data_IF_569728846023
#
_entry.id   IF_569728846023
#
_cell.length_a   1.000
_cell.length_b   1.000
_cell.length_c   1.000
_cell.angle_alpha   90.00
_cell.angle_beta   90.00
_cell.angle_gamma   90.00
#
_symmetry.space_group_name_H-M   'P 1'
#
loop_
_entity.id
_entity.type
_entity.pdbx_description
1 polymer ?
#
# COMPACT_ATOMS: atom_id res chain seq x y z
N UNK A 1 39.24 -10.31 -10.96
CA UNK A 1 39.86 -11.73 -11.74
C UNK A 1 39.01 -12.36 -11.22
N UNK A 2 38.83 -13.53 -11.62
CA UNK A 2 38.03 -14.70 -10.62
C UNK A 2 39.16 -15.49 -9.89
N UNK A 3 39.07 -15.81 -8.96
CA UNK A 3 39.20 -16.42 -7.47
C UNK A 3 39.13 -17.75 -7.57
N UNK A 4 40.11 -18.93 -7.34
CA UNK A 4 39.98 -20.16 -6.95
C UNK A 4 38.59 -20.50 -5.90
N UNK A 5 37.61 -21.41 -5.88
CA UNK A 5 36.84 -21.80 -5.22
C UNK A 5 37.26 -22.46 -4.38
N UNK A 6 36.91 -21.84 -2.64
CA UNK A 6 37.24 -22.41 -1.72
C UNK A 6 36.22 -22.69 -0.42
N UNK A 7 35.99 -23.90 -0.13
CA UNK A 7 35.58 -24.21 1.05
C UNK A 7 35.81 -23.28 2.84
N UNK A 8 34.85 -23.04 3.31
CA UNK A 8 35.03 -22.64 4.44
C UNK A 8 34.41 -22.90 5.83
N UNK A 9 35.04 -22.88 6.82
CA UNK A 9 34.13 -23.63 8.14
C UNK A 9 33.80 -22.07 8.47
N UNK A 10 32.31 -22.39 8.87
CA UNK A 10 31.83 -21.14 9.51
C UNK A 10 30.44 -21.73 10.09
N UNK A 11 30.53 -21.66 11.05
CA UNK A 11 29.75 -22.58 12.62
C UNK A 11 28.79 -21.47 12.75
N UNK A 12 27.68 -22.00 12.83
CA UNK A 12 26.79 -21.71 13.53
C UNK A 12 25.81 -19.93 12.18
N UNK A 13 26.68 -19.86 11.15
CA UNK A 13 26.16 -18.96 10.67
C UNK A 13 25.35 -19.28 9.54
N UNK A 14 23.95 -19.16 9.87
CA UNK A 14 22.93 -19.49 9.24
C UNK A 14 22.16 -18.63 8.51
N UNK A 15 22.31 -17.34 9.08
CA UNK A 15 21.60 -15.97 7.99
C UNK A 15 22.74 -15.20 7.31
N UNK A 16 22.52 -14.54 6.48
CA UNK A 16 23.35 -13.76 5.75
C UNK A 16 23.98 -12.46 6.61
N UNK A 17 22.98 -12.37 7.56
CA UNK A 17 24.01 -11.02 8.82
C UNK A 17 25.11 -11.90 9.42
N UNK A 18 24.75 -13.05 9.90
CA UNK A 18 25.81 -14.01 10.69
C UNK A 18 27.31 -14.07 9.99
N UNK A 19 26.67 -14.29 8.27
CA UNK A 19 27.69 -14.90 7.39
C UNK A 19 28.53 -13.15 7.00
N UNK A 20 28.00 -12.28 6.74
CA UNK A 20 28.31 -11.09 6.95
C UNK A 20 29.30 -10.52 7.82
N UNK A 21 28.97 -11.03 8.86
CA UNK A 21 29.41 -10.41 10.33
C UNK A 21 31.06 -11.69 10.63
N UNK A 22 30.44 -12.83 10.23
CA UNK A 22 32.06 -14.06 10.21
C UNK A 22 32.60 -13.69 9.25
N UNK A 23 32.74 -13.70 8.32
CA UNK A 23 33.41 -13.50 6.63
C UNK A 23 33.95 -12.12 6.43
N UNK A 24 33.50 -10.86 7.21
CA UNK A 24 33.75 -10.14 6.73
C UNK A 24 33.47 -9.33 5.32
N UNK A 25 32.48 -9.78 4.65
CA UNK A 25 32.78 -9.69 3.31
C UNK A 25 30.70 -8.40 3.30
N UNK A 26 30.54 -7.90 2.42
CA UNK A 26 29.20 -7.59 2.02
C UNK A 26 28.20 -8.31 2.03
N UNK A 27 27.08 -8.00 2.15
CA UNK A 27 25.75 -9.21 1.63
C UNK A 27 25.72 -8.54 0.28
N UNK A 28 25.68 -7.74 -0.58
CA UNK A 28 25.90 -7.97 -1.88
C UNK A 28 26.69 -9.09 -2.34
N UNK A 29 27.55 -9.57 -2.20
CA UNK A 29 28.70 -10.87 -1.95
C UNK A 29 28.43 -11.88 -1.97
N UNK A 30 27.23 -12.08 -1.23
CA UNK A 30 26.77 -13.29 -0.50
C UNK A 30 25.61 -13.59 -1.89
N UNK A 31 25.26 -14.92 -1.79
CA UNK A 31 24.01 -15.82 -2.78
C UNK A 31 23.54 -16.38 -1.75
N UNK A 32 22.16 -15.95 -1.50
CA UNK A 32 20.90 -17.26 -0.73
C UNK A 32 20.25 -18.18 -2.28
N UNK A 33 20.34 -19.36 -1.33
CA UNK A 33 19.63 -20.36 -1.82
C UNK A 33 18.14 -20.51 -1.45
N UNK A 34 16.98 -20.44 -1.47
CA UNK A 34 15.81 -20.41 -1.33
C UNK A 34 15.03 -21.12 -1.96
N UNK A 35 14.30 -22.10 -1.51
CA UNK A 35 13.97 -23.55 -2.06
C UNK A 35 12.12 -22.94 -1.74
N UNK A 36 11.38 -23.45 -3.25
CA UNK A 36 9.58 -23.01 -3.03
C UNK A 36 9.40 -24.39 -3.48
N UNK A 37 8.23 -24.68 -3.17
CA UNK A 37 7.25 -25.64 -4.64
C UNK A 37 6.13 -24.37 -4.68
N UNK A 38 6.24 -24.94 -6.60
CA UNK A 38 5.39 -24.61 -7.31
C UNK A 38 4.70 -25.38 -7.78
N UNK A 39 3.34 -25.77 -6.97
CA UNK A 39 2.52 -26.88 -7.61
C UNK A 39 3.30 -28.09 -7.22
N UNK A 40 3.65 -28.25 -5.86
CA UNK A 40 4.43 -29.19 -5.24
C UNK A 40 5.92 -29.94 -6.05
N UNK A 41 6.40 -28.74 -6.84
CA UNK A 41 7.37 -29.21 -7.49
C UNK A 41 8.50 -28.24 -6.98
N UNK A 42 9.28 -29.28 -6.28
CA UNK A 42 10.51 -27.98 -5.41
C UNK A 42 11.64 -27.48 -6.86
N UNK A 43 11.60 -26.11 -6.26
CA UNK A 43 12.68 -25.97 -7.23
C UNK A 43 13.74 -24.59 -6.65
N UNK A 44 14.52 -24.51 -7.30
CA UNK A 44 15.68 -23.56 -6.43
C UNK A 44 15.52 -22.31 -6.96
N UNK A 45 16.00 -21.03 -5.63
CA UNK A 45 15.85 -19.71 -6.69
C UNK A 45 17.42 -18.99 -5.79
N UNK A 46 18.27 -18.76 -6.49
CA UNK A 46 19.67 -17.66 -6.21
C UNK A 46 19.53 -16.32 -6.40
N UNK A 47 19.47 -15.51 -5.14
CA UNK A 47 19.19 -14.53 -5.08
C UNK A 47 20.42 -13.94 -4.58
N UNK A 48 21.19 -12.40 -4.83
CA UNK A 48 22.17 -11.86 -3.65
C UNK A 48 21.51 -11.33 -2.42
N UNK A 49 22.52 -11.90 -1.46
CA UNK A 49 22.29 -11.98 0.13
C UNK A 49 21.60 -11.11 0.38
N UNK A 50 21.69 -9.58 0.07
CA UNK A 50 20.96 -8.22 0.18
C UNK A 50 19.43 -8.04 -0.45
N UNK A 51 19.45 -8.72 -1.39
CA UNK A 51 17.95 -8.64 -1.97
C UNK A 51 16.54 -9.85 -1.61
N UNK A 52 15.47 -9.91 -1.58
CA UNK A 52 14.91 -10.54 -1.19
C UNK A 52 13.80 -11.41 -2.60
N UNK A 53 13.43 -12.56 -2.77
CA UNK A 53 12.72 -13.05 -3.67
C UNK A 53 11.37 -12.20 -3.82
N UNK A 54 10.95 -11.68 -5.06
CA UNK A 54 9.62 -11.47 -5.68
C UNK A 54 9.11 -12.51 -5.99
N UNK A 55 7.82 -13.41 -5.51
CA UNK A 55 7.20 -14.31 -5.46
C UNK A 55 6.38 -14.46 -6.53
N UNK A 56 5.61 -12.87 -6.35
CA UNK A 56 4.85 -13.11 -7.93
C UNK A 56 5.01 -12.71 -9.04
N UNK A 57 6.42 -11.74 -9.38
CA UNK A 57 7.38 -12.32 -10.34
C UNK A 57 7.91 -13.61 -10.50
N UNK A 58 8.26 -14.65 -9.86
CA UNK A 58 8.56 -15.96 -9.98
C UNK A 58 7.59 -16.82 -10.09
N UNK A 59 6.21 -16.56 -9.52
CA UNK A 59 4.97 -17.23 -9.78
C UNK A 59 4.95 -16.93 -11.68
N UNK A 60 4.59 -15.87 -11.51
CA UNK A 60 4.64 -15.68 -13.23
C UNK A 60 5.27 -16.26 -14.24
N UNK A 61 6.39 -16.20 -13.82
CA UNK A 61 7.48 -16.70 -14.39
C UNK A 61 7.29 -18.24 -14.63
N UNK A 62 6.89 -18.88 -13.52
CA UNK A 62 6.86 -20.47 -13.06
C UNK A 62 5.25 -21.16 -14.28
N UNK A 63 4.41 -19.98 -14.38
CA UNK A 63 3.22 -19.99 -14.62
C UNK A 63 2.18 -20.94 -13.30
N UNK A 64 2.56 -20.92 -12.62
CA UNK A 64 1.92 -22.38 -11.40
C UNK A 64 0.67 -21.58 -11.11
N UNK A 65 0.24 -22.56 -10.33
CA UNK A 65 -1.44 -21.60 -9.85
C UNK A 65 -0.76 -21.64 -7.90
N UNK A 66 -0.14 -22.28 -7.56
CA UNK A 66 0.71 -22.22 -6.22
C UNK A 66 2.01 -22.13 -5.58
N UNK A 67 2.74 -21.35 -5.17
CA UNK A 67 3.94 -21.40 -4.89
C UNK A 67 4.40 -20.50 -3.72
N UNK A 68 5.22 -21.50 -2.77
CA UNK A 68 5.04 -21.34 -1.08
C UNK A 68 6.52 -21.84 -1.05
N UNK A 69 7.38 -20.93 -0.13
CA UNK A 69 8.54 -21.68 0.23
C UNK A 69 8.42 -22.22 1.12
N UNK A 70 9.49 -23.73 0.57
CA UNK A 70 9.77 -25.02 0.88
C UNK A 70 9.64 -24.79 2.58
N UNK A 71 9.67 -25.87 3.66
CA UNK A 71 10.13 -26.17 4.65
C UNK A 71 11.32 -26.47 4.93
N UNK A 72 12.18 -26.38 6.08
CA UNK A 72 13.15 -27.04 6.44
C UNK A 72 13.24 -28.79 6.17
N UNK A 73 12.14 -29.68 6.83
CA UNK A 73 12.04 -30.74 6.61
C UNK A 73 11.76 -30.99 5.33
N UNK A 74 11.31 -30.45 4.52
CA UNK A 74 10.97 -30.95 2.81
C UNK A 74 12.36 -30.63 2.02
N UNK A 75 13.14 -29.83 1.99
CA UNK A 75 14.74 -29.52 1.63
C UNK A 75 15.26 -30.75 2.73
N UNK A 76 15.35 -31.21 3.85
CA UNK A 76 15.82 -32.35 4.61
C UNK A 76 15.62 -33.49 3.95
N UNK A 77 14.36 -34.31 3.73
CA UNK A 77 13.65 -35.05 3.25
C UNK A 77 14.10 -35.52 1.72
N UNK A 78 14.09 -34.28 0.82
CA UNK A 78 14.14 -34.28 -0.72
C UNK A 78 15.83 -34.32 -0.70
N UNK A 79 16.93 -32.95 -0.06
CA UNK A 79 17.90 -33.00 -0.71
C UNK A 79 19.02 -33.21 0.59
N UNK A 80 18.62 -33.97 1.92
CA UNK A 80 19.39 -33.76 2.75
C UNK A 80 20.37 -32.71 3.16
N UNK A 81 19.80 -31.57 2.61
CA UNK A 81 20.43 -30.56 3.27
C UNK A 81 20.11 -29.84 4.50
N UNK A 82 21.06 -28.91 4.99
CA UNK A 82 20.48 -28.04 6.38
C UNK A 82 19.99 -26.69 5.42
N UNK A 83 18.90 -25.90 5.50
CA UNK A 83 18.76 -24.54 5.30
C UNK A 83 20.25 -23.99 6.42
N UNK A 84 20.78 -22.62 5.42
CA UNK A 84 21.29 -21.85 5.62
C UNK A 84 23.10 -21.95 5.56
N UNK A 85 22.91 -23.61 5.22
CA UNK A 85 24.55 -23.80 4.10
C UNK A 85 23.93 -24.31 2.92
N UNK A 86 23.19 -23.55 2.13
CA UNK A 86 22.65 -24.27 0.99
C UNK A 86 23.65 -23.54 0.23
N UNK A 87 23.46 -23.84 -1.27
CA UNK A 87 24.08 -23.10 -2.38
C UNK A 87 23.64 -24.04 -3.53
N UNK A 88 23.48 -23.13 -4.74
CA UNK A 88 22.98 -23.82 -5.89
C UNK A 88 23.82 -25.49 -6.88
N UNK A 89 25.40 -25.51 -6.32
CA UNK A 89 25.91 -26.91 -6.45
C UNK A 89 25.27 -28.23 -6.87
N UNK A 90 25.49 -28.69 -7.26
CA UNK A 90 25.17 -30.28 -7.17
C UNK A 90 23.56 -30.47 -6.78
N UNK A 91 22.18 -29.55 -7.43
CA UNK A 91 20.97 -29.52 -7.19
C UNK A 91 20.59 -30.41 -8.49
N UNK A 92 20.50 -31.71 -8.02
CA UNK A 92 20.45 -33.09 -9.40
C UNK A 92 18.72 -32.96 -9.54
N UNK A 93 18.29 -32.74 -10.58
CA UNK A 93 16.73 -32.99 -10.79
C UNK A 93 15.93 -31.43 -9.78
N UNK A 94 16.79 -30.50 -9.26
CA UNK A 94 15.55 -29.17 -8.98
C UNK A 94 16.27 -28.04 -9.80
N UNK A 95 15.26 -27.44 -11.07
CA UNK A 95 15.33 -26.71 -11.77
C UNK A 95 15.79 -25.30 -10.67
N UNK A 96 16.54 -24.43 -11.05
CA UNK A 96 17.67 -23.13 -10.68
C UNK A 96 16.91 -22.32 -11.39
N UNK A 97 16.81 -21.45 -10.50
CA UNK A 97 15.94 -20.01 -11.26
C UNK A 97 17.29 -18.81 -10.46
N UNK A 98 17.93 -17.96 -10.94
CA UNK A 98 19.20 -17.33 -10.62
C UNK A 98 18.68 -15.78 -10.70
N UNK A 99 18.05 -14.28 -9.95
CA UNK A 99 17.99 -13.61 -10.46
C UNK A 99 19.40 -12.86 -11.22
N UNK A 100 19.07 -11.78 -11.87
CA UNK A 100 19.83 -11.13 -12.66
C UNK A 100 20.82 -10.89 -12.50
N UNK A 101 21.21 -9.80 -10.73
CA UNK A 101 22.07 -9.40 -10.25
C UNK A 101 23.29 -10.24 -9.34
N UNK A 102 22.28 -11.67 -9.16
CA UNK A 102 22.92 -12.87 -8.63
C UNK A 102 23.64 -12.90 -9.43
N UNK A 103 23.43 -13.49 -11.19
CA UNK A 103 24.31 -13.99 -11.68
C UNK A 103 25.71 -13.45 -12.08
N UNK A 104 25.85 -11.78 -12.07
CA UNK A 104 26.66 -10.90 -11.89
C UNK A 104 27.45 -11.05 -11.07
N UNK A 105 27.45 -11.79 -9.50
CA UNK A 105 28.05 -11.44 -8.25
C UNK A 105 29.49 -12.48 -8.84
N UNK A 106 30.69 -11.77 -9.13
CA UNK A 106 32.00 -12.81 -9.40
C UNK A 106 32.36 -12.92 -7.77
N UNK A 107 33.29 -13.82 -7.57
CA UNK A 107 33.53 -14.88 -6.36
C UNK A 107 32.54 -14.11 -5.11
N UNK A 108 31.02 -14.87 -5.56
CA UNK A 108 30.30 -15.04 -4.29
C UNK A 108 30.48 -15.62 -3.11
N UNK A 109 29.99 -15.78 -1.86
CA UNK A 109 29.63 -16.51 -1.12
C UNK A 109 28.37 -17.44 -1.36
N UNK A 110 28.35 -18.45 -0.66
CA UNK A 110 27.30 -19.54 -1.04
C UNK A 110 27.69 -20.90 0.04
N UNK A 111 26.28 -21.21 0.33
CA UNK A 111 26.54 -22.66 1.28
C UNK A 111 26.81 -23.73 0.55
N UNK A 112 27.62 -24.63 1.46
CA UNK A 112 28.63 -25.31 0.53
C UNK A 112 27.46 -26.76 0.59
N UNK A 113 26.11 -26.96 0.59
CA UNK A 113 25.55 -27.86 0.90
C UNK A 113 26.00 -28.86 2.05
N UNK A 114 26.81 -28.39 2.90
CA UNK A 114 27.25 -28.74 4.01
C UNK A 114 27.31 -28.20 5.20
N UNK A 115 26.64 -28.95 6.30
CA UNK A 115 26.63 -28.37 7.57
C UNK A 115 27.52 -27.42 7.82
N UNK A 116 27.65 -26.50 8.34
CA UNK A 116 28.62 -25.14 8.83
C UNK A 116 29.66 -24.89 8.14
N UNK A 117 29.71 -25.24 6.69
CA UNK A 117 30.32 -24.67 5.38
C UNK A 117 29.69 -24.01 4.66
N UNK A 118 30.58 -23.00 3.52
CA UNK A 118 30.14 -22.04 3.44
C UNK A 118 31.56 -21.85 2.13
N UNK A 119 31.17 -21.75 0.74
CA UNK A 119 32.07 -21.55 -0.45
C UNK A 119 32.43 -20.30 -0.50
N UNK A 120 33.73 -19.88 -0.81
CA UNK A 120 33.92 -18.43 -1.24
C UNK A 120 34.43 -18.54 -2.39
N UNK A 121 34.08 -17.46 -2.93
CA UNK A 121 35.08 -17.58 -4.59
C UNK A 121 33.95 -18.07 -5.64
N UNK A 122 32.44 -18.33 -5.56
CA UNK A 122 32.30 -18.81 -6.36
C UNK A 122 31.25 -17.73 -7.64
N UNK A 123 31.66 -18.11 -8.96
CA UNK A 123 30.96 -17.56 -10.46
C UNK A 123 30.34 -18.40 -10.91
N UNK A 124 29.12 -17.66 -11.14
CA UNK A 124 28.23 -17.70 -11.96
C UNK A 124 28.79 -18.35 -13.41
N UNK A 125 28.65 -19.64 -14.18
CA UNK A 125 29.34 -19.92 -15.45
C UNK A 125 30.33 -21.15 -14.90
N UNK A 126 30.95 -20.95 -14.43
CA UNK A 126 32.61 -21.46 -13.72
C UNK A 126 31.74 -22.91 -12.91
N UNK A 127 31.18 -22.40 -11.73
CA UNK A 127 30.62 -23.21 -10.58
C UNK A 127 29.43 -23.77 -10.67
N UNK A 128 28.31 -23.11 -11.38
CA UNK A 128 27.20 -23.52 -11.48
C UNK A 128 26.39 -22.84 -12.93
N UNK A 129 25.49 -23.62 -13.15
CA UNK A 129 24.71 -23.10 -14.08
C UNK A 129 22.85 -22.79 -13.28
N UNK A 130 22.28 -21.89 -14.13
CA UNK A 130 20.39 -21.72 -13.93
C UNK A 130 20.00 -22.33 -15.06
N UNK A 131 19.10 -23.08 -14.49
CA UNK A 131 17.87 -23.28 -15.31
C UNK A 131 17.45 -22.11 -16.37
N UNK A 132 17.10 -20.88 -15.66
CA UNK A 132 16.55 -20.15 -16.00
C UNK A 132 17.22 -18.66 -15.69
N UNK A 133 17.56 -18.04 -15.91
CA UNK A 133 17.84 -16.52 -15.31
C UNK A 133 16.70 -15.54 -15.80
N UNK A 134 16.53 -14.28 -14.80
CA UNK A 134 15.14 -13.47 -14.66
C UNK A 134 15.36 -12.59 -13.57
N UNK A 135 14.61 -11.58 -13.79
CA UNK A 135 14.32 -10.74 -12.32
C UNK A 135 13.76 -11.81 -11.75
N UNK A 136 13.65 -12.02 -10.34
CA UNK A 136 13.36 -12.51 -9.46
C UNK A 136 13.15 -11.65 -8.02
N UNK A 137 13.93 -10.47 -7.94
CA UNK A 137 14.20 -9.51 -6.83
C UNK A 137 12.95 -8.92 -6.93
N UNK A 138 12.66 -8.14 -5.28
CA UNK A 138 11.86 -7.07 -5.09
C UNK A 138 12.56 -6.20 -5.56
N UNK A 139 11.74 -4.86 -5.33
CA UNK A 139 12.37 -3.41 -5.98
C UNK A 139 12.91 -2.77 -4.72
N UNK A 140 13.91 -1.63 -4.79
CA UNK A 140 14.07 -1.30 -3.57
C UNK A 140 14.21 0.26 -4.23
N UNK A 141 14.00 1.35 -3.16
CA UNK A 141 14.05 2.90 -3.72
C UNK A 141 15.61 2.61 -3.86
N UNK A 142 15.79 3.67 -4.83
CA UNK A 142 17.00 3.86 -4.88
C UNK A 142 17.57 2.82 -6.53
N UNK A 143 16.57 1.36 -6.50
CA UNK A 143 17.00 0.99 -8.02
C UNK A 143 17.03 1.90 -8.85
N UNK A 144 17.78 1.48 -10.70
CA UNK A 144 17.37 1.81 -11.59
C UNK A 144 16.18 1.83 -12.35
N UNK A 145 16.07 3.00 -12.60
CA UNK A 145 14.36 2.97 -13.56
C UNK A 145 14.59 2.05 -14.46
N UNK A 146 13.89 1.25 -15.14
CA UNK A 146 13.78 0.52 -16.19
C UNK A 146 13.47 0.99 -17.35
N UNK A 147 12.92 2.19 -17.11
CA UNK A 147 12.47 2.65 -18.37
C UNK A 147 13.64 4.47 -18.56
N UNK A 148 13.88 4.38 -17.48
CA UNK A 148 14.71 6.37 -17.85
C UNK A 148 15.95 5.74 -17.09
N UNK A 149 17.09 6.72 -17.22
CA UNK A 149 18.25 7.18 -16.20
C UNK A 149 18.11 7.38 -14.60
N UNK A 150 16.22 7.39 -14.21
CA UNK A 150 16.58 8.14 -12.88
C UNK A 150 16.38 7.15 -11.84
N UNK A 151 15.88 7.00 -10.72
CA UNK A 151 15.93 6.31 -9.52
C UNK A 151 14.50 5.92 -8.93
N UNK A 152 14.07 4.39 -9.02
CA UNK A 152 12.69 4.46 -7.90
C UNK A 152 12.83 4.92 -6.43
N UNK A 153 11.50 5.92 -6.56
CA UNK A 153 11.35 6.15 -5.37
C UNK A 153 9.92 5.34 -4.31
N UNK A 154 10.14 5.19 -3.30
CA UNK A 154 9.00 4.49 -2.63
C UNK A 154 8.12 5.14 -1.68
N UNK A 155 6.59 5.00 -1.79
CA UNK A 155 5.86 5.53 -1.57
C UNK A 155 4.82 4.06 -0.94
N UNK A 156 4.32 4.45 0.28
CA UNK A 156 2.84 3.72 0.89
C UNK A 156 1.69 4.29 0.10
N UNK A 157 1.10 3.44 -0.14
CA UNK A 157 -0.46 3.55 -1.45
C UNK A 157 -1.90 2.66 -0.62
N UNK A 158 -3.03 3.07 -0.39
CA UNK A 158 -3.45 1.95 -0.18
C UNK A 158 -4.57 1.79 -1.53
N UNK A 159 -4.85 0.40 -1.83
CA UNK A 159 -5.27 0.37 -3.32
C UNK A 159 -6.80 0.63 -3.34
N UNK A 160 -7.28 1.75 -4.07
CA UNK A 160 -8.35 2.06 -3.75
C UNK A 160 -9.50 1.42 -4.89
N UNK A 161 -8.42 0.65 -6.59
CA UNK A 161 -9.20 0.43 -7.38
C UNK A 161 -8.23 -0.16 -8.23
N UNK A 162 -8.75 -0.93 -9.25
CA UNK A 162 -7.75 -1.59 -10.10
C UNK A 162 -8.15 -1.58 -11.75
N UNK A 163 -7.63 -2.18 -12.54
CA UNK A 163 -8.29 -2.19 -13.46
C UNK A 163 -7.54 -3.27 -14.67
N UNK A 164 -7.85 -4.30 -14.94
CA UNK A 164 -7.65 -5.44 -15.71
C UNK A 164 -7.54 -5.58 -16.97
N UNK A 165 -7.01 -5.65 -17.91
CA UNK A 165 -7.35 -6.53 -18.84
C UNK A 165 -7.40 -7.92 -19.13
N UNK A 166 -8.40 -8.66 -19.27
CA UNK A 166 -8.52 -9.72 -18.72
C UNK A 166 -8.36 -11.17 -20.11
N UNK A 167 -8.61 -10.36 -21.49
CA UNK A 167 -8.23 -10.98 -22.58
C UNK A 167 -9.85 -11.89 -22.66
N UNK A 168 -9.54 -13.37 -23.00
CA UNK A 168 -10.26 -14.09 -23.54
C UNK A 168 -10.23 -15.25 -22.35
N UNK A 169 -9.80 -15.17 -21.48
CA UNK A 169 -10.10 -16.00 -20.23
C UNK A 169 -11.05 -16.24 -19.92
N UNK A 170 -12.16 -15.55 -19.08
CA UNK A 170 -13.99 -15.89 -19.33
C UNK A 170 -14.42 -16.41 -20.12
N UNK A 171 -14.24 -15.71 -21.49
CA UNK A 171 -15.51 -16.11 -22.46
C UNK A 171 -14.73 -17.43 -23.35
N UNK A 172 -14.06 -17.81 -23.33
CA UNK A 172 -13.18 -19.14 -24.03
C UNK A 172 -13.55 -20.11 -22.76
N UNK A 173 -13.91 -20.19 -21.32
CA UNK A 173 -14.07 -21.00 -20.41
C UNK A 173 -15.79 -21.28 -20.48
N UNK A 174 -16.41 -20.07 -20.65
CA UNK A 174 -17.84 -19.63 -20.66
C UNK A 174 -18.85 -20.24 -22.42
N UNK A 175 -17.88 -19.89 -23.19
CA UNK A 175 -17.84 -19.97 -24.41
C UNK A 175 -18.97 -18.63 -24.61
N UNK A 176 -18.65 -17.83 -24.20
CA UNK A 176 -19.00 -16.42 -24.47
C UNK A 176 -19.01 -15.72 -25.74
N UNK A 177 -19.27 -15.82 -26.79
CA UNK A 177 -18.83 -15.53 -28.36
C UNK A 177 -19.79 -14.46 -29.03
N UNK A 178 -19.65 -13.88 -30.56
CA UNK A 178 -19.81 -12.73 -31.47
C UNK A 178 -19.16 -13.06 -32.40
N UNK A 179 -20.37 -13.04 -33.75
CA UNK A 179 -19.51 -12.94 -34.94
C UNK A 179 -19.17 -11.70 -35.57
N UNK A 180 -17.91 -11.41 -35.82
CA UNK A 180 -17.24 -10.43 -36.30
C UNK A 180 -17.42 -10.07 -37.95
N UNK A 181 -16.57 -8.86 -37.88
CA UNK A 181 -17.38 -7.98 -39.30
C UNK A 181 -16.94 -9.16 -40.46
N UNK A 182 -16.10 -10.20 -40.44
CA UNK A 182 -15.96 -11.18 -41.22
C UNK A 182 -16.44 -12.55 -41.63
N UNK A 183 -17.58 -12.69 -40.18
CA UNK A 183 -17.93 -13.66 -39.97
C UNK A 183 -17.77 -14.89 -39.33
N UNK A 184 -16.40 -14.83 -38.56
CA UNK A 184 -16.08 -15.50 -37.98
C UNK A 184 -16.56 -15.66 -36.74
N UNK A 185 -16.63 -16.81 -35.70
CA UNK A 185 -17.23 -17.15 -34.36
C UNK A 185 -16.25 -16.52 -33.44
N UNK A 186 -16.03 -15.29 -33.00
CA UNK A 186 -15.11 -14.41 -31.76
C UNK A 186 -14.90 -15.18 -30.27
N UNK A 187 -14.44 -15.07 -29.56
CA UNK A 187 -14.64 -14.90 -28.15
C UNK A 187 -14.51 -13.57 -27.84
N UNK A 188 -14.94 -13.25 -27.25
CA UNK A 188 -15.28 -11.43 -26.09
C UNK A 188 -14.07 -11.36 -25.58
N UNK A 189 -13.75 -9.78 -26.20
CA UNK A 189 -12.09 -9.66 -25.25
C UNK A 189 -12.79 -8.99 -24.22
N UNK A 190 -12.49 -9.01 -23.30
CA UNK A 190 -13.21 -8.70 -21.68
C UNK A 190 -11.50 -7.60 -20.61
N UNK A 191 -12.41 -6.85 -20.54
CA UNK A 191 -11.93 -6.02 -19.57
C UNK A 191 -12.52 -5.91 -18.20
N UNK A 192 -11.77 -5.29 -16.70
CA UNK A 192 -12.89 -5.06 -15.63
C UNK A 192 -12.22 -4.23 -14.69
N UNK A 193 -13.03 -3.42 -14.26
CA UNK A 193 -12.73 -2.08 -13.13
C UNK A 193 -13.46 -2.25 -12.04
N UNK A 194 -12.59 -2.00 -11.28
CA UNK A 194 -13.08 -2.59 -10.26
C UNK A 194 -12.94 -0.95 -8.55
N UNK A 195 -13.75 -0.48 -8.04
CA UNK A 195 -13.12 0.60 -7.38
C UNK A 195 -13.74 0.00 -5.11
N UNK A 196 -12.86 0.12 -4.56
CA UNK A 196 -13.33 -0.23 -3.67
C UNK A 196 -14.08 0.91 -2.55
N UNK A 197 -15.45 0.79 -2.42
CA UNK A 197 -15.97 1.92 -2.16
C UNK A 197 -16.07 2.70 -0.67
N UNK A 198 -16.13 1.25 -0.06
CA UNK A 198 -15.84 1.22 1.37
C UNK A 198 -14.63 1.70 1.56
N UNK A 199 -13.29 1.00 1.21
CA UNK A 199 -12.22 1.15 1.68
C UNK A 199 -11.92 2.85 1.19
N UNK A 200 -11.91 3.13 -0.22
CA UNK A 200 -12.18 4.92 -0.50
C UNK A 200 -12.67 5.27 0.56
N UNK A 201 -13.39 5.34 1.42
CA UNK A 201 -14.32 6.10 2.32
C UNK A 201 -12.75 6.17 3.68
N UNK A 202 -12.35 4.68 3.92
CA UNK A 202 -11.46 4.69 4.89
C UNK A 202 -9.72 5.37 4.25
N UNK A 203 -9.62 5.57 2.92
CA UNK A 203 -8.74 6.02 2.75
C UNK A 203 -8.90 7.71 2.63
N UNK A 204 -9.78 7.81 2.36
CA UNK A 204 -10.19 9.52 2.34
C UNK A 204 -9.92 10.02 3.61
N UNK A 205 -10.78 9.21 4.99
CA UNK A 205 -9.93 9.21 6.29
C UNK A 205 -8.49 8.87 6.63
N UNK A 206 -8.04 8.60 6.35
CA UNK A 206 -6.71 8.35 6.62
C UNK A 206 -5.66 9.65 5.61
N UNK A 207 -5.80 10.02 5.16
CA UNK A 207 -5.55 10.60 4.01
C UNK A 207 -5.86 12.08 5.30
N UNK A 208 -6.73 12.23 5.36
CA UNK A 208 -7.50 14.33 5.82
C UNK A 208 -7.79 13.45 7.31
N UNK A 209 -7.63 13.56 8.36
CA UNK A 209 -7.47 13.93 9.85
C UNK A 209 -6.18 14.52 10.95
N UNK A 210 -6.85 14.80 11.58
CA UNK A 210 -5.94 15.55 12.87
C UNK A 210 -6.33 14.49 14.08
N UNK A 211 -5.87 15.45 15.37
CA UNK A 211 -6.17 14.91 16.19
C UNK A 211 -7.30 14.52 16.82
N UNK A 212 -8.29 15.65 16.22
CA UNK A 212 -9.43 15.90 16.97
C UNK A 212 -10.27 14.85 16.30
N UNK A 213 -10.12 14.63 14.90
CA UNK A 213 -11.19 13.83 14.31
C UNK A 213 -11.20 13.96 12.65
N UNK A 214 -11.93 13.32 12.03
CA UNK A 214 -12.12 13.61 10.60
C UNK A 214 -11.93 14.84 9.79
N UNK A 215 -12.00 15.10 8.97
CA UNK A 215 -11.25 16.46 8.04
C UNK A 215 -11.59 15.64 6.23
N UNK A 216 -13.22 16.14 6.13
CA UNK A 216 -13.95 15.22 5.13
C UNK A 216 -13.48 16.30 3.87
N UNK A 217 -13.18 15.86 2.27
CA UNK A 217 -13.18 16.55 1.03
C UNK A 217 -14.67 16.78 1.35
N UNK A 218 -14.83 17.62 0.72
CA UNK A 218 -16.48 18.87 0.43
C UNK A 218 -17.20 17.51 -0.11
N UNK A 219 -16.74 17.19 -1.08
CA UNK A 219 -17.93 16.55 -1.93
C UNK A 219 -17.94 15.27 -1.10
N UNK A 220 -17.86 14.93 -0.49
CA UNK A 220 -17.69 13.52 0.52
C UNK A 220 -18.38 13.57 2.16
N UNK A 221 -18.41 15.33 2.57
CA UNK A 221 -19.17 15.10 3.54
C UNK A 221 -20.08 15.07 4.01
N UNK A 222 -20.54 14.61 4.97
CA UNK A 222 -21.76 14.10 5.28
C UNK A 222 -22.96 15.27 5.63
N UNK A 223 -22.42 16.25 5.61
CA UNK A 223 -23.36 17.14 6.16
C UNK A 223 -22.19 18.65 5.94
N UNK A 224 -22.25 19.83 5.16
CA UNK A 224 -21.38 20.87 4.77
C UNK A 224 -21.25 21.80 5.97
N UNK A 225 -22.05 22.18 6.68
CA UNK A 225 -21.97 22.64 8.01
C UNK A 225 -22.84 21.94 9.15
N UNK A 226 -22.61 22.70 10.46
CA UNK A 226 -23.69 22.56 12.44
C UNK A 226 -23.57 23.61 12.10
N UNK A 227 -24.60 24.01 13.11
CA UNK A 227 -25.38 25.46 13.84
C UNK A 227 -25.59 24.71 15.03
N UNK A 228 -24.59 25.25 16.55
CA UNK A 228 -24.93 24.91 17.66
C UNK A 228 -25.01 26.28 18.20
N UNK A 229 -26.07 26.50 18.88
CA UNK A 229 -26.61 26.96 20.04
C UNK A 229 -25.54 26.94 21.26
N UNK A 230 -25.33 27.37 21.94
CA UNK A 230 -24.02 27.25 23.09
C UNK A 230 -25.13 26.87 24.32
N UNK A 231 -26.52 27.76 24.28
CA UNK A 231 -26.99 27.01 25.46
C UNK A 231 -28.53 26.94 24.75
N UNK A 232 -29.24 25.81 24.93
CA UNK A 232 -30.49 25.38 24.75
C UNK A 232 -31.53 26.15 25.56
N UNK A 233 -31.24 26.70 26.56
CA UNK A 233 -32.25 27.22 27.41
C UNK A 233 -32.34 28.67 27.79
N UNK A 234 -31.43 29.43 26.57
CA UNK A 234 -31.72 30.24 25.80
C UNK A 234 -32.36 30.58 24.42
N UNK A 235 -33.36 31.09 25.17
CA UNK A 235 -34.77 31.14 23.84
C UNK A 235 -34.12 31.58 22.43
N UNK A 236 -33.52 33.06 22.64
CA UNK A 236 -32.53 33.75 21.97
C UNK A 236 -31.42 33.27 20.90
N UNK A 237 -30.98 32.19 22.01
CA UNK A 237 -29.85 31.18 21.16
C UNK A 237 -30.55 30.36 20.13
N UNK A 238 -31.34 29.89 20.60
CA UNK A 238 -32.23 28.85 20.01
C UNK A 238 -32.50 29.37 19.07
N UNK A 239 -33.50 30.87 18.49
CA UNK A 239 -34.35 31.72 17.52
C UNK A 239 -33.12 31.58 16.63
N UNK A 240 -32.16 32.24 16.90
CA UNK A 240 -31.03 32.27 16.10
C UNK A 240 -30.63 31.63 14.95
N UNK A 241 -30.17 30.38 16.01
CA UNK A 241 -29.50 29.29 15.52
C UNK A 241 -30.25 28.19 14.73
N UNK A 242 -31.47 28.34 14.99
CA UNK A 242 -32.62 27.73 13.96
C UNK A 242 -32.95 28.71 12.89
N UNK A 243 -33.05 30.09 12.84
CA UNK A 243 -33.09 30.82 11.47
C UNK A 243 -31.84 30.67 10.52
N UNK A 244 -30.75 30.97 11.07
CA UNK A 244 -29.29 30.46 10.28
C UNK A 244 -29.34 29.24 10.07
N UNK A 245 -29.99 28.02 10.35
CA UNK A 245 -30.11 26.78 9.80
C UNK A 245 -31.34 26.82 8.67
N UNK A 246 -32.44 27.22 9.05
CA UNK A 246 -33.11 27.43 8.17
C UNK A 246 -32.77 28.13 6.66
N UNK A 247 -31.91 29.59 6.89
CA UNK A 247 -31.35 30.49 5.55
C UNK A 247 -30.27 29.18 5.17
N UNK A 248 -29.61 28.96 5.87
CA UNK A 248 -28.36 27.64 5.24
C UNK A 248 -28.99 26.57 4.24
N UNK A 249 -30.30 25.81 4.70
CA UNK A 249 -30.77 24.90 4.01
C UNK A 249 -31.76 25.20 2.76
N UNK A 250 -32.43 26.27 3.05
CA UNK A 250 -33.29 26.95 1.92
C UNK A 250 -31.84 27.27 0.52
N UNK A 251 -30.66 27.42 1.48
CA UNK A 251 -29.52 28.05 0.26
C UNK A 251 -29.24 26.45 -0.36
N UNK A 252 -29.73 25.66 -0.13
CA UNK A 252 -29.30 23.88 -0.85
C UNK A 252 -28.02 23.61 -0.29
N UNK A 253 -27.92 24.04 1.26
CA UNK A 253 -26.69 23.30 1.94
C UNK A 253 -27.23 22.29 3.00
N UNK A 254 -26.59 21.15 2.66
CA UNK A 254 -26.88 20.15 3.69
C UNK A 254 -26.21 20.46 5.49
N UNK A 255 -27.06 20.87 6.19
CA UNK A 255 -26.82 21.56 7.75
C UNK A 255 -27.16 20.29 8.35
N UNK A 256 -26.60 20.43 10.04
CA UNK A 256 -27.19 19.87 10.96
C UNK A 256 -26.93 20.99 12.18
N UNK A 257 -28.38 20.75 12.33
CA UNK A 257 -28.65 21.49 13.67
C UNK A 257 -28.45 21.24 15.39
N UNK A 258 -27.32 20.93 16.08
CA UNK A 258 -27.30 20.34 17.22
C UNK A 258 -27.50 21.04 18.21
N UNK A 259 -29.36 20.55 18.58
CA UNK A 259 -29.92 21.16 19.32
C UNK A 259 -30.18 20.38 20.59
N UNK A 260 -29.22 19.24 21.20
CA UNK A 260 -29.29 18.63 22.23
C UNK A 260 -28.91 19.23 23.36
N UNK A 261 -29.77 18.57 24.18
CA UNK A 261 -29.54 19.13 25.75
C UNK A 261 -27.85 18.72 26.05
N UNK A 262 -26.85 19.14 25.55
CA UNK A 262 -25.40 19.22 26.17
C UNK A 262 -24.49 19.82 26.47
N UNK A 263 -23.39 19.95 27.01
CA UNK A 263 -22.87 20.79 27.82
C UNK A 263 -22.13 21.10 26.05
N UNK A 264 -21.37 22.65 25.69
CA UNK A 264 -21.19 23.15 24.29
C UNK A 264 -19.60 22.30 24.24
N UNK A 265 -18.86 22.06 25.15
CA UNK A 265 -17.48 21.65 24.85
C UNK A 265 -17.92 20.01 24.05
N UNK A 266 -19.14 19.35 24.81
CA UNK A 266 -19.35 17.83 24.16
C UNK A 266 -19.91 18.12 23.07
N UNK A 267 -20.55 19.09 22.46
CA UNK A 267 -21.23 19.25 20.94
C UNK A 267 -19.91 20.09 20.58
N UNK A 268 -19.24 20.32 20.48
CA UNK A 268 -17.86 20.57 19.86
C UNK A 268 -17.09 19.61 19.59
N UNK A 269 -16.72 18.98 20.33
CA UNK A 269 -15.69 17.52 20.57
C UNK A 269 -16.47 16.43 19.51
N UNK A 270 -17.65 16.67 19.36
CA UNK A 270 -18.40 15.49 18.43
C UNK A 270 -18.75 16.44 17.33
N UNK A 271 -18.59 17.74 16.87
CA UNK A 271 -18.77 18.39 15.45
C UNK A 271 -17.19 17.75 15.22
N UNK A 272 -16.26 18.48 15.82
CA UNK A 272 -14.67 18.00 15.49
C UNK A 272 -14.26 16.90 15.01
N UNK A 273 -15.12 15.93 15.63
CA UNK A 273 -14.64 14.15 15.70
C UNK A 273 -15.32 13.85 14.07
N UNK A 274 -16.71 14.27 14.37
CA UNK A 274 -17.17 14.00 12.82
C UNK A 274 -16.81 14.68 11.64
N UNK A 275 -16.12 16.12 12.03
CA UNK A 275 -15.69 16.23 10.81
C UNK A 275 -16.25 17.73 9.77
N UNK A 276 -17.20 17.84 10.42
CA UNK A 276 -17.97 18.83 9.97
C UNK A 276 -17.18 19.89 8.88
N UNK A 277 -17.07 20.64 7.80
CA UNK A 277 -16.32 21.26 7.05
C UNK A 277 -16.34 22.52 7.64
N UNK A 278 -17.57 23.05 8.46
CA UNK A 278 -17.92 24.70 8.71
C UNK A 278 -18.86 24.24 9.97
N UNK A 279 -18.11 24.80 11.12
CA UNK A 279 -19.19 24.84 12.43
C UNK A 279 -19.45 26.61 12.90
N UNK A 280 -20.74 26.79 13.08
CA UNK A 280 -21.53 28.18 13.21
C UNK A 280 -21.63 27.67 15.00
N UNK A 281 -20.94 28.38 15.48
CA UNK A 281 -21.61 28.59 16.91
C UNK A 281 -22.24 29.83 17.26
N UNK A 282 -23.70 29.77 18.17
CA UNK A 282 -24.52 31.32 18.42
C UNK A 282 -24.27 31.20 19.94
N UNK A 283 -23.27 32.21 20.67
CA UNK A 283 -23.22 32.02 21.80
C UNK A 283 -23.79 33.34 22.34
N UNK A 284 -23.88 33.95 23.46
CA UNK A 284 -24.52 34.86 23.98
C UNK A 284 -23.61 36.01 23.98
N UNK A 285 -22.18 35.91 23.83
CA UNK A 285 -21.05 37.23 23.74
C UNK A 285 -21.45 37.46 22.56
N UNK A 286 -21.72 36.56 21.80
CA UNK A 286 -21.89 37.27 19.89
C UNK A 286 -22.82 37.69 19.83
N UNK A 287 -24.10 36.97 19.97
CA UNK A 287 -25.19 37.59 19.55
C UNK A 287 -25.51 39.02 20.15
N UNK A 288 -24.74 39.84 21.50
CA UNK A 288 -25.07 40.97 22.30
C UNK A 288 -23.72 41.40 21.15
N UNK A 289 -23.33 41.45 20.14
CA UNK A 289 -22.31 42.07 18.93
C UNK A 289 -23.16 41.71 17.47
N UNK A 290 -23.74 41.30 17.99
CA UNK A 290 -24.65 40.97 16.18
C UNK A 290 -23.98 40.16 15.21
N UNK A 291 -23.18 39.07 15.85
CA UNK A 291 -22.06 38.00 15.17
C UNK A 291 -22.39 36.79 15.66
N UNK A 292 -22.18 35.99 14.69
CA UNK A 292 -21.85 34.44 15.45
C UNK A 292 -20.39 34.64 14.61
N UNK A 293 -19.90 32.99 15.65
CA UNK A 293 -18.05 32.28 15.29
C UNK A 293 -18.35 31.53 14.57
N UNK A 294 -17.68 31.43 13.32
CA UNK A 294 -17.79 30.72 12.35
C UNK A 294 -15.95 30.13 12.21
N UNK A 295 -15.99 28.94 12.51
CA UNK A 295 -15.14 27.67 12.93
C UNK A 295 -15.14 26.83 11.32
N UNK A 296 -13.72 26.87 10.52
CA UNK A 296 -13.28 25.78 9.32
C UNK A 296 -12.55 24.72 9.99
N UNK A 297 -13.25 23.42 10.13
CA UNK A 297 -12.36 22.31 10.13
C UNK A 297 -11.43 22.04 9.64
N UNK A 298 -10.88 22.70 8.33
CA UNK A 298 -9.43 22.21 7.77
C UNK A 298 -8.78 23.26 7.61
N UNK A 299 -7.58 23.02 8.56
CA UNK A 299 -6.94 24.42 8.89
C UNK A 299 -7.17 25.04 10.31
N UNK A 300 -8.32 24.53 11.20
CA UNK A 300 -8.70 25.53 11.77
C UNK A 300 -9.10 27.29 12.31
N UNK A 301 -9.14 27.49 11.39
CA UNK A 301 -9.46 28.76 11.21
C UNK A 301 -10.76 29.50 12.26
N UNK A 302 -10.99 30.04 13.09
CA UNK A 302 -12.23 30.76 13.61
C UNK A 302 -11.85 32.17 13.07
N UNK A 303 -13.26 32.61 13.21
CA UNK A 303 -13.68 34.09 13.13
C UNK A 303 -15.15 34.64 13.02
N UNK A 304 -15.45 36.13 13.27
CA UNK A 304 -16.95 35.82 13.76
C UNK A 304 -17.34 36.52 12.72
N UNK A 305 -18.63 36.56 12.23
CA UNK A 305 -19.22 37.08 11.00
C UNK A 305 -20.89 37.64 11.65
N UNK A 306 -20.95 38.76 10.83
CA UNK A 306 -22.37 39.22 11.48
C UNK A 306 -23.36 38.19 10.32
N UNK A 307 -24.71 38.43 11.96
CA UNK A 307 -25.69 37.18 11.76
C UNK A 307 -26.26 37.33 9.80
N UNK A 308 -26.47 38.48 9.71
CA UNK A 308 -26.99 38.85 8.14
C UNK A 308 -26.23 38.43 7.04
N UNK A 309 -24.61 38.30 7.54
CA UNK A 309 -23.79 37.84 6.20
C UNK A 309 -23.34 36.37 6.35
N UNK A 310 -23.73 35.55 7.38
CA UNK A 310 -23.58 34.56 7.66
C UNK A 310 -23.54 33.50 6.28
N UNK A 311 -25.43 33.36 5.68
CA UNK A 311 -25.05 32.75 4.73
C UNK A 311 -24.18 32.89 3.46
N UNK A 312 -24.08 34.10 3.38
CA UNK A 312 -23.37 34.60 2.05
C UNK A 312 -21.40 34.10 2.22
N UNK A 313 -21.02 33.90 3.46
CA UNK A 313 -20.03 33.69 3.95
C UNK A 313 -19.93 32.01 3.85
N UNK A 314 -20.79 31.49 4.51
CA UNK A 314 -20.63 29.85 4.44
C UNK A 314 -20.39 29.76 2.83
N UNK A 315 -21.26 30.10 1.91
CA UNK A 315 -21.22 30.18 0.05
C UNK A 315 -20.28 30.36 -0.14
N UNK A 316 -19.65 31.51 0.26
CA UNK A 316 -18.33 31.66 -0.02
C UNK A 316 -16.70 30.64 0.46
N UNK A 317 -17.00 30.08 1.62
CA UNK A 317 -16.05 29.30 1.94
C UNK A 317 -15.72 27.97 1.43
N UNK A 318 -17.01 27.67 1.04
CA UNK A 318 -17.18 26.24 0.13
C UNK A 318 -17.08 26.16 -1.10
N UNK A 319 -17.17 27.51 -1.78
CA UNK A 319 -16.63 27.76 -3.10
C UNK A 319 -15.39 27.25 -3.09
N UNK A 320 -14.64 28.74 -2.59
CA UNK A 320 -13.45 28.54 -2.23
C UNK A 320 -12.14 27.45 -1.69
N UNK A 321 -13.12 26.43 -1.21
CA UNK A 321 -12.30 25.07 -0.57
C UNK A 321 -12.72 23.98 -1.83
N UNK A 322 -13.34 24.29 -2.83
CA UNK A 322 -13.74 23.14 -3.97
C UNK A 322 -15.49 22.71 -3.89
N UNK A 323 -16.13 23.47 -3.98
CA UNK A 323 -17.69 23.23 -4.32
C UNK A 323 -18.02 24.79 -5.92
#
# INVERSE_FOLDING_TARGET
EEAEMEEVYTPGAKTIEKLVDFLKVPASRCLKTMFYLADDQLIAVVIRGDREVNTIKLKNKLECLNLELASQEKVQEKLGLTIGYVGPMGLEGIPIYCDEEASLVSNGVVGANKEDYHLINVNYGRDFIATVIGDFRVVEAGDPCPNCRGRLASARGIEVGQVFKLGTKYSEAMDATFVDESGEKQYIVMGCYGIGITRTLAAAVEQNYDSKGIIWPLSIAPYHVVVIPVSNRDDRQMEIAETIYQELVRAGLEVVFDDRDERAGVKFNDAELIGFPIRITVGKKTLSQGTVDVNVRRGGKEFSVKMNEVCAEVKNLLHSNGL
#
